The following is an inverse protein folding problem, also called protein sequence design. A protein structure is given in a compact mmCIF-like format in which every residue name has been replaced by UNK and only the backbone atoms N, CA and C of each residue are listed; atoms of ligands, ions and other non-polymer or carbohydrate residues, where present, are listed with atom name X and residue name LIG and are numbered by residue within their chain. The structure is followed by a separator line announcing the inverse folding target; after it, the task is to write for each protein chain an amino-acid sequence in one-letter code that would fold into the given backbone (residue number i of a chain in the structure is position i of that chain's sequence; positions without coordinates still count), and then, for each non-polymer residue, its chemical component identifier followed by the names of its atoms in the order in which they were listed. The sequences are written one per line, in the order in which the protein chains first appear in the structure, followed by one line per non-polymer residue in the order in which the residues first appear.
data_IF_225675298392
#
_entry.id   IF_225675298392
#
_cell.length_a   1.000
_cell.length_b   1.000
_cell.length_c   1.000
_cell.angle_alpha   90.00
_cell.angle_beta   90.00
_cell.angle_gamma   90.00
#
_symmetry.space_group_name_H-M   'P 1'
#
loop_
_entity.id
_entity.type
_entity.pdbx_description
1 polymer ?
#
# COMPACT_ATOMS: atom_id res chain seq x y z
N UNK A 1 42.17 45.36 12.83
CA UNK A 1 40.54 44.29 11.91
C UNK A 1 39.33 44.59 13.04
N UNK A 2 38.47 45.10 11.99
CA UNK A 2 37.48 45.80 12.81
C UNK A 2 36.26 44.63 12.93
N UNK A 3 35.61 44.64 14.57
CA UNK A 3 34.93 43.85 15.03
C UNK A 3 33.80 43.74 14.24
N UNK A 4 33.27 44.69 13.32
CA UNK A 4 31.95 44.39 12.59
C UNK A 4 32.15 43.68 11.44
N UNK A 5 33.09 43.75 10.69
CA UNK A 5 33.55 43.30 9.39
C UNK A 5 33.93 41.45 10.19
N UNK A 6 33.96 40.92 11.06
CA UNK A 6 34.76 40.06 11.65
C UNK A 6 33.35 38.94 11.85
N UNK A 7 32.09 39.98 12.66
CA UNK A 7 30.96 39.71 12.79
C UNK A 7 29.41 39.50 11.41
N UNK A 8 29.93 39.89 10.14
CA UNK A 8 29.27 40.20 8.99
C UNK A 8 30.05 39.01 8.15
N UNK A 9 31.51 38.79 8.26
CA UNK A 9 32.06 37.85 7.50
C UNK A 9 31.67 36.13 8.27
N UNK A 10 31.27 36.24 9.66
CA UNK A 10 30.81 34.77 10.04
C UNK A 10 29.35 34.48 10.16
N UNK A 11 28.69 35.51 9.76
CA UNK A 11 27.31 35.64 9.41
C UNK A 11 27.06 35.10 7.91
N UNK A 12 27.66 35.62 7.08
CA UNK A 12 28.05 35.31 5.57
C UNK A 12 28.35 33.38 5.35
N UNK A 13 29.41 33.51 6.25
CA UNK A 13 29.77 31.88 6.27
C UNK A 13 29.01 30.66 6.59
N UNK A 14 28.72 31.35 8.23
CA UNK A 14 27.07 30.08 8.45
C UNK A 14 25.83 30.24 7.19
N UNK A 15 25.73 31.38 6.93
CA UNK A 15 24.25 31.65 5.91
C UNK A 15 24.70 30.59 4.45
N UNK A 16 26.04 30.62 4.36
CA UNK A 16 26.63 29.90 2.72
C UNK A 16 26.25 28.21 3.55
N UNK A 17 26.86 27.89 4.77
CA UNK A 17 27.44 26.34 5.45
C UNK A 17 25.19 25.78 5.64
N UNK A 18 24.66 26.84 5.78
CA UNK A 18 23.00 26.56 6.79
C UNK A 18 22.20 25.96 4.61
N UNK A 19 22.86 26.88 3.79
CA UNK A 19 22.25 27.12 2.79
C UNK A 19 22.55 25.55 1.67
N UNK A 20 23.66 25.44 1.82
CA UNK A 20 24.27 24.35 1.33
C UNK A 20 24.12 23.04 1.91
N UNK A 21 23.61 23.00 3.17
CA UNK A 21 23.08 21.79 4.09
C UNK A 21 21.07 21.72 3.66
N UNK A 22 20.74 22.53 3.69
CA UNK A 22 19.44 22.69 2.75
C UNK A 22 19.54 22.22 1.55
N UNK A 23 20.26 22.26 1.04
CA UNK A 23 20.16 22.09 -0.46
C UNK A 23 20.70 20.88 -0.55
N UNK A 24 21.61 19.96 0.17
CA UNK A 24 21.70 18.59 0.34
C UNK A 24 20.64 18.00 0.39
N UNK A 25 20.01 18.57 1.68
CA UNK A 25 18.52 17.65 2.19
C UNK A 25 17.55 17.82 1.29
N UNK A 26 17.22 18.67 0.36
CA UNK A 26 16.20 18.98 -0.24
C UNK A 26 16.38 17.68 -1.70
N UNK A 27 17.63 17.90 -2.32
CA UNK A 27 18.21 17.00 -2.97
C UNK A 27 17.93 15.27 -2.79
N UNK A 28 18.47 14.98 -1.31
CA UNK A 28 18.27 13.79 -1.06
C UNK A 28 16.18 13.29 -0.85
N UNK A 29 15.95 14.53 -0.70
CA UNK A 29 14.11 14.29 -0.37
C UNK A 29 13.90 14.01 -1.61
N UNK A 30 14.48 14.83 -2.59
CA UNK A 30 13.92 14.83 -4.19
C UNK A 30 14.12 12.87 -5.00
N UNK A 31 15.53 12.53 -4.45
CA UNK A 31 16.10 11.21 -4.49
C UNK A 31 15.32 10.27 -4.19
N UNK A 32 14.82 10.24 -2.95
CA UNK A 32 14.02 9.28 -1.79
C UNK A 32 12.91 9.12 -2.90
N UNK A 33 12.00 10.62 -3.00
CA UNK A 33 10.16 10.71 -3.68
C UNK A 33 10.16 9.82 -4.57
N UNK A 34 11.28 10.19 -6.08
CA UNK A 34 11.63 9.40 -6.93
C UNK A 34 11.89 7.84 -6.88
N UNK A 35 12.98 7.64 -5.66
CA UNK A 35 12.91 5.99 -5.42
C UNK A 35 11.46 5.68 -5.11
N UNK A 36 10.92 6.28 -4.49
CA UNK A 36 9.59 5.54 -3.99
C UNK A 36 8.84 5.18 -5.19
N UNK A 37 8.64 6.56 -5.91
CA UNK A 37 7.50 6.16 -6.94
C UNK A 37 8.07 5.16 -8.70
N UNK A 38 9.23 4.67 -8.24
CA UNK A 38 9.77 4.03 -9.05
C UNK A 38 9.07 2.30 -8.08
N UNK A 39 9.66 2.46 -6.94
CA UNK A 39 8.94 1.27 -6.16
C UNK A 39 7.82 0.98 -6.45
N UNK A 40 6.51 2.23 -6.09
CA UNK A 40 5.49 2.46 -6.13
C UNK A 40 5.06 1.51 -7.97
N UNK A 41 5.82 1.90 -8.80
CA UNK A 41 5.52 1.38 -10.12
C UNK A 41 5.87 0.11 -10.32
N UNK A 42 6.79 -0.37 -9.81
CA UNK A 42 7.38 -2.01 -9.70
C UNK A 42 6.31 -2.94 -8.86
N UNK A 43 5.99 -2.20 -8.08
CA UNK A 43 4.68 -3.04 -7.25
C UNK A 43 3.44 -2.79 -7.92
N UNK A 44 3.20 -2.43 -9.18
CA UNK A 44 1.80 -2.18 -9.61
C UNK A 44 1.77 -2.81 -11.12
N UNK A 45 3.15 -3.15 -11.50
CA UNK A 45 3.64 -4.41 -12.43
C UNK A 45 3.68 -5.27 -11.72
N UNK A 46 4.25 -5.78 -11.02
CA UNK A 46 4.20 -7.42 -10.60
C UNK A 46 2.40 -7.95 -9.85
N UNK A 47 1.89 -6.74 -9.20
CA UNK A 47 0.21 -6.84 -9.07
C UNK A 47 -0.63 -7.29 -10.39
N UNK A 48 -0.32 -6.70 -11.64
CA UNK A 48 -0.67 -6.54 -12.42
C UNK A 48 -0.15 -8.04 -13.43
N UNK A 49 1.13 -8.33 -13.37
CA UNK A 49 1.56 -9.67 -13.47
C UNK A 49 0.40 -11.00 -12.99
N UNK A 50 0.27 -10.74 -11.77
CA UNK A 50 -0.09 -11.96 -10.50
C UNK A 50 -1.52 -11.79 -10.87
N UNK A 51 -2.51 -10.68 -11.47
CA UNK A 51 -3.50 -10.67 -11.65
C UNK A 51 -3.65 -11.22 -13.00
N UNK A 52 -2.83 -11.32 -13.78
CA UNK A 52 -3.14 -11.87 -15.36
C UNK A 52 -2.79 -13.64 -15.17
N UNK A 53 -1.69 -14.18 -14.53
CA UNK A 53 -1.89 -15.44 -13.84
C UNK A 53 -3.11 -16.09 -13.11
N UNK A 54 -3.80 -14.96 -12.41
CA UNK A 54 -4.94 -15.94 -12.04
C UNK A 54 -5.71 -15.68 -12.96
N UNK A 55 -5.79 -14.56 -13.82
CA UNK A 55 -7.15 -14.58 -14.94
C UNK A 55 -6.73 -15.50 -16.21
N UNK A 56 -5.46 -16.23 -16.15
CA UNK A 56 -5.13 -17.02 -17.58
C UNK A 56 -5.65 -18.54 -16.26
N UNK A 57 -5.27 -18.76 -15.03
CA UNK A 57 -6.18 -20.38 -14.49
C UNK A 57 -7.26 -20.26 -14.95
N UNK A 58 -8.07 -19.11 -14.12
CA UNK A 58 -9.57 -19.31 -14.63
C UNK A 58 -9.92 -19.46 -16.04
N UNK A 59 -9.40 -18.85 -17.03
CA UNK A 59 -9.66 -19.03 -18.31
C UNK A 59 -9.29 -20.55 -18.42
N UNK A 60 -8.47 -21.07 -18.74
CA UNK A 60 -7.93 -22.54 -18.48
C UNK A 60 -8.50 -23.39 -17.84
N UNK A 61 -9.09 -23.15 -16.59
CA UNK A 61 -10.23 -23.80 -16.07
C UNK A 61 -11.20 -24.54 -16.86
N UNK A 62 -12.11 -23.54 -16.95
CA UNK A 62 -12.91 -23.10 -17.87
C UNK A 62 -12.83 -23.35 -19.24
N UNK A 63 -12.20 -23.94 -20.20
CA UNK A 63 -12.17 -24.17 -21.24
C UNK A 63 -11.11 -26.08 -21.12
N UNK A 64 -11.12 -26.11 -19.86
CA UNK A 64 -10.73 -27.32 -19.33
C UNK A 64 -12.11 -28.18 -19.46
N UNK A 65 -13.22 -27.72 -18.37
CA UNK A 65 -14.55 -27.76 -18.33
C UNK A 65 -15.30 -27.96 -19.48
N UNK A 66 -15.10 -27.39 -20.32
CA UNK A 66 -16.19 -27.10 -21.56
C UNK A 66 -15.73 -28.18 -22.82
N UNK A 67 -14.04 -28.57 -22.57
CA UNK A 67 -13.51 -29.96 -23.16
C UNK A 67 -14.22 -30.87 -22.51
N UNK A 68 -14.31 -31.60 -21.19
CA UNK A 68 -14.68 -32.48 -20.93
C UNK A 68 -16.42 -32.88 -20.92
N UNK A 69 -16.38 -31.64 -21.05
CA UNK A 69 -18.56 -31.30 -21.46
C UNK A 69 -18.64 -32.08 -22.98
N UNK A 70 -17.39 -31.88 -23.95
CA UNK A 70 -17.86 -32.01 -25.37
C UNK A 70 -18.06 -33.67 -25.41
N UNK A 71 -17.38 -34.62 -24.41
CA UNK A 71 -16.95 -35.97 -24.50
C UNK A 71 -18.09 -36.68 -23.48
N UNK A 72 -18.78 -36.00 -23.00
CA UNK A 72 -20.05 -36.38 -21.83
C UNK A 72 -21.36 -35.82 -22.58
N UNK A 73 -22.20 -37.13 -23.28
CA UNK A 73 -23.75 -36.74 -23.16
C UNK A 73 -24.33 -36.29 -21.88
N UNK A 74 -23.89 -35.15 -21.64
CA UNK A 74 -24.41 -34.72 -19.79
C UNK A 74 -25.13 -33.72 -19.84
N UNK A 75 -26.21 -33.31 -20.54
CA UNK A 75 -26.87 -31.84 -20.24
C UNK A 75 -26.61 -31.37 -18.95
N UNK A 76 -25.84 -30.40 -18.85
CA UNK A 76 -25.55 -29.79 -17.51
C UNK A 76 -25.68 -28.66 -17.89
N UNK A 77 -26.23 -27.59 -17.17
CA UNK A 77 -26.57 -26.00 -16.83
C UNK A 77 -25.36 -25.36 -17.61
N UNK A 78 -24.86 -24.17 -18.10
CA UNK A 78 -23.80 -23.46 -18.20
C UNK A 78 -23.83 -22.65 -16.78
N UNK A 79 -23.24 -22.79 -16.00
CA UNK A 79 -22.67 -22.41 -14.84
C UNK A 79 -21.33 -22.37 -15.07
N UNK A 80 -20.50 -21.78 -15.99
CA UNK A 80 -19.09 -21.16 -16.25
C UNK A 80 -18.43 -20.67 -15.07
N UNK A 81 -18.65 -21.21 -13.42
CA UNK A 81 -18.54 -20.99 -12.01
C UNK A 81 -17.14 -21.89 -12.30
N UNK A 82 -16.30 -21.04 -11.80
CA UNK A 82 -15.39 -21.92 -10.96
C UNK A 82 -15.50 -21.99 -9.57
N UNK A 83 -15.22 -23.25 -8.94
CA UNK A 83 -15.56 -23.39 -7.40
C UNK A 83 -14.27 -22.83 -6.61
N UNK A 84 -14.78 -22.23 -5.97
CA UNK A 84 -14.34 -21.14 -4.70
C UNK A 84 -12.76 -22.41 -3.91
N UNK A 85 -12.85 -23.59 -3.51
CA UNK A 85 -12.09 -24.43 -3.25
C UNK A 85 -10.89 -24.47 -4.12
N UNK A 86 -11.33 -24.97 -5.78
CA UNK A 86 -10.20 -24.75 -6.41
C UNK A 86 -9.07 -23.74 -6.69
N UNK A 87 -10.30 -22.78 -6.79
CA UNK A 87 -9.16 -21.06 -6.61
C UNK A 87 -8.40 -21.02 -5.45
N UNK A 88 -9.45 -21.30 -4.79
CA UNK A 88 -8.02 -21.42 -3.18
C UNK A 88 -6.82 -22.14 -3.00
N UNK A 89 -7.24 -23.43 -3.76
CA UNK A 89 -6.07 -24.27 -3.68
C UNK A 89 -4.94 -23.60 -4.48
N UNK A 90 -4.95 -23.15 -5.73
CA UNK A 90 -4.09 -22.67 -6.64
C UNK A 90 -3.73 -21.38 -6.08
N UNK A 91 -4.41 -20.54 -5.33
CA UNK A 91 -3.58 -19.78 -4.99
C UNK A 91 -2.81 -19.71 -3.74
N UNK A 92 -3.09 -20.78 -2.70
CA UNK A 92 -2.24 -21.38 -1.80
C UNK A 92 -1.09 -21.72 -2.74
N UNK A 93 -0.90 -22.88 -3.32
CA UNK A 93 0.50 -22.86 -4.05
C UNK A 93 0.67 -21.76 -4.64
N UNK A 94 0.37 -20.89 -5.82
CA UNK A 94 0.73 -19.62 -6.57
C UNK A 94 1.91 -19.04 -5.15
N UNK A 95 0.93 -18.79 -3.82
CA UNK A 95 1.57 -18.04 -2.83
C UNK A 95 2.34 -18.56 -2.25
N UNK A 96 3.23 -20.09 -2.39
CA UNK A 96 3.37 -20.31 -1.76
C UNK A 96 3.30 -20.76 0.25
N UNK A 97 2.23 -20.74 0.41
CA UNK A 97 0.99 -21.13 1.42
C UNK A 97 0.59 -19.57 2.25
N UNK A 98 0.78 -18.59 1.59
CA UNK A 98 0.68 -17.31 1.94
C UNK A 98 -0.83 -17.16 2.02
N UNK A 99 -1.82 -17.77 1.20
CA UNK A 99 -3.23 -17.79 1.11
C UNK A 99 -3.65 -19.48 1.57
N UNK A 100 -4.58 -19.07 3.12
CA UNK A 100 -4.95 -20.07 4.06
C UNK A 100 -6.05 -20.96 3.13
N UNK A 101 -6.06 -21.89 2.92
CA UNK A 101 -6.92 -23.06 2.62
C UNK A 101 -8.05 -22.92 3.48
N UNK A 102 -8.58 -22.17 3.99
CA UNK A 102 -10.10 -22.07 4.51
C UNK A 102 -11.53 -22.85 4.40
N UNK A 103 -11.41 -23.84 4.45
CA UNK A 103 -12.72 -24.53 4.18
C UNK A 103 -13.74 -23.70 4.38
N UNK A 104 -14.46 -23.51 4.01
CA UNK A 104 -15.72 -22.86 4.27
C UNK A 104 -16.94 -23.33 5.22
N UNK A 105 -16.63 -23.20 6.54
CA UNK A 105 -17.35 -23.68 7.22
C UNK A 105 -16.91 -23.96 9.00
N UNK A 106 -15.69 -22.97 9.01
CA UNK A 106 -15.64 -22.30 10.94
C UNK A 106 -15.39 -21.21 10.68
N UNK A 107 -15.84 -20.17 10.32
CA UNK A 107 -15.44 -18.96 11.10
C UNK A 107 -16.55 -18.98 12.25
N UNK A 108 -15.46 -19.40 13.21
CA UNK A 108 -15.36 -19.71 14.92
C UNK A 108 -14.87 -18.16 15.07
N UNK A 109 -15.15 -17.27 15.61
CA UNK A 109 -14.24 -16.35 15.85
C UNK A 109 -13.94 -17.03 17.80
N UNK A 110 -12.76 -17.44 17.46
CA UNK A 110 -11.65 -18.45 18.29
C UNK A 110 -11.19 -17.16 19.03
N UNK A 111 -12.18 -16.53 19.98
CA UNK A 111 -11.18 -15.96 20.95
C UNK A 111 -10.85 -16.91 22.26
N UNK A 112 -9.38 -17.49 21.69
CA UNK A 112 -9.20 -18.63 22.81
C UNK A 112 -7.57 -17.73 22.64
N UNK A 113 -6.89 -17.45 23.75
CA UNK A 113 -5.53 -17.77 24.16
C UNK A 113 -4.77 -18.75 23.85
N UNK A 114 -3.52 -18.72 23.71
CA UNK A 114 -2.13 -19.65 24.07
C UNK A 114 -2.11 -20.36 23.36
N UNK A 115 -1.31 -20.73 21.83
CA UNK A 115 -0.60 -21.66 21.79
C UNK A 115 0.06 -21.29 20.19
N UNK A 116 1.13 -21.27 20.13
CA UNK A 116 2.08 -21.72 19.07
C UNK A 116 2.41 -20.01 17.84
N UNK A 117 4.13 -19.93 18.42
CA UNK A 117 5.23 -19.38 18.07
C UNK A 117 5.06 -18.50 16.48
N UNK A 118 5.11 -17.08 17.02
CA UNK A 118 5.65 -16.02 16.32
C UNK A 118 5.94 -14.66 16.83
N UNK A 119 7.23 -14.00 17.21
CA UNK A 119 7.54 -13.49 18.07
C UNK A 119 6.86 -11.99 17.67
N UNK A 120 6.11 -11.83 18.28
CA UNK A 120 5.61 -10.27 18.11
C UNK A 120 4.71 -9.33 19.10
N UNK A 121 4.56 -8.30 19.48
CA UNK A 121 5.11 -7.86 20.55
C UNK A 121 3.67 -7.66 21.94
N UNK A 122 4.51 -8.67 23.02
CA UNK A 122 3.72 -9.07 24.10
C UNK A 122 2.83 -8.44 24.80
N UNK A 123 1.54 -8.54 24.76
CA UNK A 123 0.62 -7.86 26.15
C UNK A 123 0.05 -6.97 25.37
N UNK A 124 -1.43 -7.25 25.71
CA UNK A 124 -3.07 -6.63 25.65
C UNK A 124 -2.35 -4.50 25.78
N UNK A 125 -1.84 -4.57 26.52
CA UNK A 125 -1.39 -2.64 26.64
C UNK A 125 -0.75 -1.99 25.48
N UNK A 126 0.16 -3.27 24.49
CA UNK A 126 0.97 -2.64 22.93
C UNK A 126 0.31 -2.78 21.54
N UNK A 127 -1.43 -4.01 22.09
CA UNK A 127 -1.76 -3.79 20.70
C UNK A 127 -2.61 -2.42 20.70
N UNK A 128 -2.86 -2.03 22.24
CA UNK A 128 -4.13 -0.49 21.94
C UNK A 128 -3.04 0.49 21.80
N UNK A 129 -2.07 0.23 22.56
CA UNK A 129 -1.17 1.35 21.83
C UNK A 129 -0.86 1.83 19.95
N UNK A 130 -0.80 0.79 19.26
CA UNK A 130 -1.09 0.27 17.43
C UNK A 130 -2.34 0.79 17.21
N UNK A 131 -3.57 0.15 18.21
CA UNK A 131 -4.84 0.58 17.34
C UNK A 131 -4.78 2.12 17.76
N UNK A 132 -4.39 3.46 18.58
CA UNK A 132 -4.24 4.44 19.08
C UNK A 132 -3.74 5.08 17.85
N UNK A 133 -2.25 4.52 17.12
CA UNK A 133 -1.59 5.10 16.24
C UNK A 133 -2.46 5.35 15.16
N UNK A 134 -3.18 4.16 14.83
CA UNK A 134 -3.37 3.90 13.34
C UNK A 134 -4.75 4.40 13.51
N UNK A 135 -6.00 4.67 14.41
CA UNK A 135 -6.81 5.98 14.49
C UNK A 135 -6.81 7.01 14.45
N UNK A 136 -5.47 7.53 14.51
CA UNK A 136 -4.81 9.35 14.90
C UNK A 136 -4.12 9.10 13.57
N UNK A 137 -3.71 8.34 13.12
CA UNK A 137 -3.30 8.34 11.45
C UNK A 137 -4.34 8.39 10.41
N UNK A 138 -5.71 7.82 10.82
CA UNK A 138 -6.52 7.76 9.63
C UNK A 138 -7.40 8.91 10.08
N UNK A 139 -7.24 9.67 11.11
CA UNK A 139 -8.12 11.28 11.39
C UNK A 139 -7.26 12.12 10.66
N UNK A 140 -5.96 12.75 10.84
CA UNK A 140 -4.85 13.13 10.22
C UNK A 140 -5.21 12.82 8.13
N UNK A 141 -5.84 11.65 7.85
CA UNK A 141 -5.66 11.88 6.64
C UNK A 141 -7.42 12.02 6.08
N UNK A 142 -7.94 12.32 7.11
CA UNK A 142 -9.72 13.03 6.93
C UNK A 142 -9.83 14.46 6.89
N UNK A 143 -9.04 14.98 7.58
CA UNK A 143 -8.78 16.68 7.49
C UNK A 143 -8.31 17.17 6.31
N UNK A 144 -6.82 16.37 5.59
CA UNK A 144 -6.07 16.44 4.58
C UNK A 144 -7.36 16.96 3.22
N UNK A 145 -8.33 16.49 3.18
CA UNK A 145 -9.52 16.05 1.96
C UNK A 145 -10.23 16.89 2.32
N UNK A 146 -9.92 17.61 3.62
CA UNK A 146 -11.52 18.90 3.91
C UNK A 146 -11.03 20.53 3.28
N UNK A 147 -9.75 20.56 3.48
CA UNK A 147 -9.14 22.04 2.96
C UNK A 147 -8.65 22.32 1.24
N UNK A 148 -9.53 21.20 0.88
CA UNK A 148 -9.13 21.97 -0.88
C UNK A 148 -10.83 22.30 -1.23
N UNK A 149 -11.07 23.72 -0.81
CA UNK A 149 -11.88 24.20 -1.02
C UNK A 149 -11.33 25.31 -1.89
N UNK A 150 -11.69 25.88 -3.62
CA UNK A 150 -10.53 26.82 -4.29
C UNK A 150 -10.81 28.27 -3.91
N UNK A 151 -10.06 29.01 -3.30
CA UNK A 151 -10.02 30.83 -3.04
C UNK A 151 -9.87 30.72 -4.72
N UNK A 152 -10.47 30.82 -5.84
CA UNK A 152 -9.97 31.55 -7.16
C UNK A 152 -10.32 33.27 -6.51
N UNK A 153 -9.41 33.72 -6.76
CA UNK A 153 -8.88 34.98 -8.07
C UNK A 153 -10.13 36.11 -7.76
N UNK A 154 -9.98 37.26 -6.80
CA UNK A 154 -10.25 38.41 -7.19
C UNK A 154 -9.01 39.21 -7.00
N UNK A 155 -8.52 39.75 -8.37
CA UNK A 155 -7.47 40.82 -8.74
C UNK A 155 -8.34 41.65 -9.27
N UNK A 156 -8.97 43.27 -8.34
CA UNK A 156 -8.75 44.45 -9.29
C UNK A 156 -8.98 45.72 -7.63
N UNK A 157 -8.00 46.51 -7.91
CA UNK A 157 -7.80 47.76 -8.04
C UNK A 157 -8.96 48.43 -6.64
N UNK A 158 -7.92 49.23 -5.73
CA UNK A 158 -8.14 50.74 -5.52
C UNK A 158 -7.67 51.26 -6.18
N UNK A 159 -6.94 52.59 -6.41
CA UNK A 159 -6.15 53.57 -6.71
C UNK A 159 -6.55 54.82 -6.05
N UNK A 160 -5.51 55.57 -5.88
CA UNK A 160 -5.38 56.40 -4.80
C UNK A 160 -4.74 56.70 -3.36
#
# INVERSE_FOLDING_TARGET
MDVEQYFDRKTREMAEEYGSMIQSQRDEIEQLQRRCNELLHERNLMRAAVAEDVRQFCLRYVEKQQAQQLNRLVVSTPVHSIPVLTLLHFLHEYSAGLVPIIEVGRRKRSRDTTSGTWSGPSGPHQQRLVQRMVARQCLRRREADAEELPSGVELQMQEL
#
